data_IF_457925575083
#
_entry.id   IF_457925575083
#
_cell.length_a   1.000
_cell.length_b   1.000
_cell.length_c   1.000
_cell.angle_alpha   90.00
_cell.angle_beta   90.00
_cell.angle_gamma   90.00
#
_symmetry.space_group_name_H-M   'P 1'
#
loop_
_entity.id
_entity.type
_entity.pdbx_description
1 polymer ?
#
# COMPACT_ATOMS: atom_id res chain seq x y z
N UNK A 1 -16.58 -9.38 8.91
CA UNK A 1 -16.88 -10.95 9.03
C UNK A 1 -15.83 -11.11 10.11
N UNK A 2 -16.71 -11.66 11.41
CA UNK A 2 -15.90 -12.32 12.64
C UNK A 2 -15.00 -13.06 12.46
N UNK A 3 -13.47 -12.81 13.79
CA UNK A 3 -12.61 -14.03 13.65
C UNK A 3 -13.42 -15.50 13.41
N UNK A 4 -14.71 -15.93 14.32
CA UNK A 4 -15.33 -17.32 14.07
C UNK A 4 -16.42 -17.49 12.96
N UNK A 5 -16.75 -16.54 12.03
CA UNK A 5 -16.80 -16.71 10.67
C UNK A 5 -15.65 -16.96 9.74
N UNK A 6 -15.05 -16.58 9.84
CA UNK A 6 -13.72 -17.13 9.33
C UNK A 6 -12.92 -17.80 9.24
N UNK A 7 -12.97 -18.50 10.79
CA UNK A 7 -12.09 -20.10 11.05
C UNK A 7 -13.37 -20.95 10.66
N UNK A 8 -14.90 -20.74 10.64
CA UNK A 8 -15.72 -21.77 10.20
C UNK A 8 -15.86 -22.31 8.72
N UNK A 9 -15.86 -20.86 8.14
CA UNK A 9 -15.55 -20.97 6.78
C UNK A 9 -14.14 -21.91 6.40
N UNK A 10 -13.17 -21.49 6.81
CA UNK A 10 -11.76 -22.10 6.46
C UNK A 10 -11.68 -23.74 7.20
N UNK A 11 -11.92 -23.76 8.53
CA UNK A 11 -12.34 -25.07 8.60
C UNK A 11 -13.50 -26.11 7.57
N UNK A 12 -14.61 -25.49 7.18
CA UNK A 12 -15.48 -26.12 6.01
C UNK A 12 -14.82 -26.21 4.54
N UNK A 13 -14.26 -25.29 4.22
CA UNK A 13 -13.58 -25.07 2.82
C UNK A 13 -12.69 -26.00 2.89
N UNK A 14 -11.98 -26.45 4.08
CA UNK A 14 -10.82 -27.58 4.29
C UNK A 14 -11.15 -29.17 4.17
N UNK A 15 -12.00 -28.91 5.08
CA UNK A 15 -13.15 -30.24 5.39
C UNK A 15 -12.30 -30.36 6.92
N UNK A 16 -11.59 -29.39 8.00
CA UNK A 16 -11.01 -29.70 9.02
C UNK A 16 -11.75 -30.21 10.23
N UNK A 17 -11.11 -30.18 11.20
CA UNK A 17 -12.28 -30.55 12.28
C UNK A 17 -11.73 -29.71 13.14
N UNK A 18 -12.80 -29.31 14.47
CA UNK A 18 -12.53 -28.43 15.80
C UNK A 18 -11.14 -29.28 16.44
N UNK A 19 -11.10 -30.31 16.55
CA UNK A 19 -10.01 -30.61 16.97
C UNK A 19 -8.56 -30.41 16.61
N UNK A 20 -8.72 -30.78 15.22
CA UNK A 20 -7.83 -30.55 13.94
C UNK A 20 -7.15 -29.43 14.37
N UNK A 21 -8.37 -28.17 14.02
CA UNK A 21 -7.39 -26.88 13.94
C UNK A 21 -7.30 -26.23 15.25
N UNK A 22 -8.18 -26.87 16.28
CA UNK A 22 -7.42 -26.52 17.80
C UNK A 22 -5.98 -26.82 17.71
N UNK A 23 -5.62 -28.02 17.65
CA UNK A 23 -4.38 -28.37 17.81
C UNK A 23 -3.19 -27.47 16.72
N UNK A 24 -3.78 -27.18 15.39
CA UNK A 24 -2.99 -26.38 14.43
C UNK A 24 -2.77 -25.24 14.99
N UNK A 25 -3.45 -24.40 15.38
CA UNK A 25 -3.93 -23.25 15.64
C UNK A 25 -3.27 -23.12 17.58
N UNK A 26 -3.10 -23.80 17.96
CA UNK A 26 -3.34 -23.43 19.54
C UNK A 26 -3.85 -22.83 20.54
N UNK A 27 -5.51 -22.76 20.13
CA UNK A 27 -6.56 -22.42 20.50
C UNK A 27 -7.40 -23.67 20.96
N UNK A 28 -8.17 -23.57 22.23
CA UNK A 28 -8.30 -24.44 23.14
C UNK A 28 -9.42 -24.83 22.05
N UNK A 29 -10.66 -26.15 21.58
CA UNK A 29 -11.92 -26.47 21.39
C UNK A 29 -12.69 -25.70 21.62
N UNK A 30 -12.88 -25.43 22.95
CA UNK A 30 -14.03 -24.70 23.38
C UNK A 30 -14.01 -23.38 23.22
N UNK A 31 -13.00 -22.23 23.14
CA UNK A 31 -12.50 -21.55 22.78
C UNK A 31 -13.08 -21.18 20.96
N UNK A 32 -12.47 -21.92 20.43
CA UNK A 32 -12.91 -22.05 18.71
C UNK A 32 -14.72 -21.88 18.74
N UNK A 33 -15.47 -22.98 19.67
CA UNK A 33 -17.01 -22.68 19.56
C UNK A 33 -17.37 -21.85 19.97
N UNK A 34 -16.74 -21.40 21.04
CA UNK A 34 -17.28 -19.88 21.27
C UNK A 34 -17.27 -18.76 20.20
N UNK A 35 -16.08 -18.43 19.33
CA UNK A 35 -15.58 -17.30 18.39
C UNK A 35 -16.55 -18.18 17.54
N UNK A 36 -16.88 -19.34 16.91
CA UNK A 36 -17.55 -19.57 15.84
C UNK A 36 -19.17 -19.36 16.32
N UNK A 37 -19.53 -19.20 17.67
CA UNK A 37 -20.76 -18.85 17.89
C UNK A 37 -21.18 -17.28 17.73
N UNK A 38 -19.74 -16.89 18.09
CA UNK A 38 -19.77 -15.00 18.45
C UNK A 38 -20.41 -14.75 19.68
N UNK A 39 -20.36 -15.57 20.55
CA UNK A 39 -21.15 -15.44 22.13
C UNK A 39 -20.53 -16.23 22.99
N UNK A 40 -19.92 -14.85 24.52
CA UNK A 40 -19.41 -15.41 25.23
C UNK A 40 -20.97 -16.10 26.55
N UNK A 41 -20.59 -17.25 26.91
CA UNK A 41 -21.38 -18.32 27.26
C UNK A 41 -21.65 -17.75 28.60
N UNK A 42 -21.13 -16.78 29.33
CA UNK A 42 -21.09 -16.12 30.65
C UNK A 42 -21.81 -14.73 30.67
N UNK A 43 -21.55 -14.19 29.66
CA UNK A 43 -21.77 -12.97 29.42
C UNK A 43 -22.98 -12.40 28.23
N UNK A 44 -22.88 -13.27 27.88
CA UNK A 44 -24.09 -13.07 26.62
C UNK A 44 -23.55 -12.45 25.34
N UNK A 45 -22.58 -11.58 25.64
CA UNK A 45 -21.83 -10.79 24.55
C UNK A 45 -21.11 -11.52 23.42
N UNK A 46 -21.28 -10.12 22.41
CA UNK A 46 -20.00 -10.81 21.46
C UNK A 46 -18.81 -10.97 21.57
N UNK A 47 -17.98 -11.50 21.45
CA UNK A 47 -16.58 -11.99 21.66
C UNK A 47 -15.92 -10.78 20.45
N UNK A 48 -15.21 -10.22 21.88
CA UNK A 48 -13.68 -9.27 21.03
C UNK A 48 -12.72 -10.19 20.82
N UNK A 49 -11.99 -11.18 20.04
CA UNK A 49 -10.85 -11.56 19.91
C UNK A 49 -9.38 -10.59 20.21
N UNK A 50 -8.33 -11.18 21.16
CA UNK A 50 -7.50 -10.37 20.93
C UNK A 50 -6.23 -10.41 19.98
N UNK A 51 -5.16 -9.38 19.97
CA UNK A 51 -4.92 -9.71 18.54
C UNK A 51 -3.60 -10.63 18.83
N UNK A 52 -3.11 -11.85 20.07
CA UNK A 52 -2.94 -13.14 19.87
C UNK A 52 -3.39 -13.92 19.44
N UNK A 53 -5.00 -13.87 19.73
CA UNK A 53 -5.99 -14.74 19.24
C UNK A 53 -5.99 -15.12 17.69
N UNK A 54 -5.85 -13.62 16.95
CA UNK A 54 -5.88 -13.57 15.46
C UNK A 54 -4.95 -14.09 15.04
N UNK A 55 -3.54 -14.01 15.93
CA UNK A 55 -2.37 -14.56 15.34
C UNK A 55 -2.75 -16.32 15.42
N UNK A 56 -3.27 -16.60 16.45
CA UNK A 56 -2.82 -17.95 16.60
C UNK A 56 -3.61 -18.35 15.46
N UNK A 57 -4.85 -17.68 15.36
CA UNK A 57 -6.02 -18.34 14.37
C UNK A 57 -5.49 -18.38 12.96
N UNK A 58 -4.70 -17.10 12.73
CA UNK A 58 -3.79 -17.09 10.91
C UNK A 58 -2.65 -17.79 11.01
N UNK A 59 -2.21 -18.36 12.11
CA UNK A 59 -1.20 -19.55 12.39
C UNK A 59 -1.97 -20.90 11.88
N UNK A 60 -3.16 -20.90 12.54
CA UNK A 60 -3.88 -22.70 12.07
C UNK A 60 -4.28 -22.34 11.00
N UNK A 61 -4.40 -21.57 10.36
CA UNK A 61 -5.17 -21.14 8.86
C UNK A 61 -3.65 -21.05 7.91
N UNK A 62 -2.45 -20.94 8.23
CA UNK A 62 -1.67 -20.41 7.20
C UNK A 62 -1.80 -19.48 6.15
N UNK A 63 -2.31 -18.53 6.75
CA UNK A 63 -2.40 -16.97 6.44
C UNK A 63 -1.71 -16.22 7.40
N UNK A 64 -1.34 -15.17 6.44
CA UNK A 64 -0.53 -13.82 7.41
C UNK A 64 -1.54 -13.25 8.51
N UNK A 65 -1.30 -12.66 9.49
CA UNK A 65 -2.20 -11.80 10.21
C UNK A 65 -3.09 -10.82 9.80
N UNK A 66 -1.98 -9.90 8.59
CA UNK A 66 -2.39 -9.23 7.98
C UNK A 66 -4.25 -9.53 7.07
N UNK A 67 -3.73 -10.61 6.39
CA UNK A 67 -4.60 -10.81 5.70
C UNK A 67 -5.82 -11.48 6.55
N UNK A 68 -5.77 -11.45 7.56
CA UNK A 68 -6.86 -12.25 8.85
C UNK A 68 -7.52 -10.91 9.28
N UNK A 69 -6.95 -10.05 9.26
CA UNK A 69 -6.94 -8.84 9.59
C UNK A 69 -8.35 -8.23 8.89
N UNK A 70 -7.64 -8.13 7.59
CA UNK A 70 -8.55 -7.19 6.20
C UNK A 70 -9.69 -8.35 6.54
N UNK A 71 -10.00 -9.97 6.00
CA UNK A 71 -11.21 -10.59 6.30
C UNK A 71 -12.17 -9.85 6.92
N UNK A 72 -11.45 -9.66 8.54
CA UNK A 72 -12.14 -8.85 9.80
C UNK A 72 -12.64 -7.74 9.67
N UNK A 73 -11.70 -6.66 8.46
CA UNK A 73 -11.74 -5.36 8.68
C UNK A 73 -13.42 -4.69 8.01
N UNK A 74 -14.62 -5.53 8.14
CA UNK A 74 -15.57 -4.92 7.72
C UNK A 74 -16.76 -4.94 9.34
N UNK A 75 -16.30 -5.27 10.38
CA UNK A 75 -16.99 -5.23 11.67
C UNK A 75 -16.00 -5.31 12.82
N UNK A 76 -14.58 -4.67 12.64
CA UNK A 76 -13.85 -4.13 13.94
C UNK A 76 -13.98 -3.11 14.59
N UNK A 77 -15.09 -2.11 13.28
CA UNK A 77 -15.10 -1.07 13.64
C UNK A 77 -16.70 -0.69 14.27
N UNK A 78 -17.37 -2.04 14.53
CA UNK A 78 -18.65 -1.57 15.69
C UNK A 78 -18.53 -1.81 16.94
N UNK A 79 -17.46 -1.12 17.95
CA UNK A 79 -17.78 -1.00 19.02
C UNK A 79 -17.39 0.67 19.81
N UNK A 80 -18.14 1.55 19.48
CA UNK A 80 -18.60 2.74 20.06
C UNK A 80 -17.32 3.62 20.59
N UNK A 81 -16.69 4.47 20.09
CA UNK A 81 -16.24 5.66 20.07
C UNK A 81 -14.72 6.19 19.28
N UNK A 82 -15.16 5.43 18.16
CA UNK A 82 -14.13 5.67 16.80
C UNK A 82 -15.00 6.38 15.64
N UNK A 83 -15.98 7.06 15.60
CA UNK A 83 -17.28 7.17 14.60
C UNK A 83 -16.59 8.37 13.78
N UNK A 84 -14.93 9.19 14.27
CA UNK A 84 -14.80 9.44 13.69
C UNK A 84 -12.78 9.71 12.89
N UNK A 85 -12.59 8.43 12.84
CA UNK A 85 -11.44 8.02 12.60
C UNK A 85 -11.38 7.82 11.04
N UNK A 86 -10.50 8.56 10.06
CA UNK A 86 -10.36 8.42 8.77
C UNK A 86 -10.29 7.26 8.50
N UNK A 87 -11.01 6.43 8.04
CA UNK A 87 -10.48 5.01 7.61
C UNK A 87 -9.20 4.89 6.38
N UNK A 88 -7.98 4.75 6.86
CA UNK A 88 -6.77 4.70 6.37
C UNK A 88 -6.38 3.61 5.53
N UNK A 89 -5.61 3.84 4.13
CA UNK A 89 -5.30 2.55 3.27
C UNK A 89 -3.79 3.21 3.46
N UNK A 90 -3.21 1.90 3.06
CA UNK A 90 -1.39 1.72 3.22
C UNK A 90 -0.82 1.76 1.78
N UNK A 91 0.32 2.90 1.54
CA UNK A 91 0.97 2.77 0.56
C UNK A 91 1.99 2.37 0.60
N UNK A 92 2.49 1.45 -0.26
CA UNK A 92 3.93 0.67 -0.44
C UNK A 92 4.97 2.32 -0.74
N UNK A 93 6.01 2.33 0.24
CA UNK A 93 7.23 3.31 0.09
C UNK A 93 8.55 2.45 -0.53
N UNK A 94 9.00 3.20 -1.54
CA UNK A 94 10.11 1.87 -1.81
C UNK A 94 11.26 2.89 -1.78
N UNK A 95 12.28 2.14 -1.58
CA UNK A 95 13.65 2.38 -1.52
C UNK A 95 14.44 3.31 -2.61
N UNK A 96 14.45 2.32 -3.38
CA UNK A 96 15.07 2.59 -4.99
C UNK A 96 14.08 1.76 -5.90
N UNK A 97 13.37 2.23 -6.80
CA UNK A 97 12.50 1.86 -8.20
C UNK A 97 13.91 1.50 -8.97
N UNK A 98 14.34 -0.14 -8.90
CA UNK A 98 14.76 0.30 -10.35
C UNK A 98 14.44 -0.67 -11.41
N UNK A 99 14.58 0.36 -12.43
CA UNK A 99 13.54 0.03 -13.90
C UNK A 99 14.31 -1.15 -14.76
N UNK A 100 15.11 -1.59 -14.45
CA UNK A 100 15.30 -3.11 -14.92
C UNK A 100 14.82 -4.76 -14.26
N UNK A 101 14.99 -5.85 -15.17
CA UNK A 101 13.81 -6.69 -15.37
C UNK A 101 12.33 -6.86 -13.80
N UNK A 102 12.54 -6.06 -12.86
CA UNK A 102 12.37 -5.90 -11.52
C UNK A 102 10.86 -4.75 -11.77
N UNK A 103 11.04 -3.62 -12.38
CA UNK A 103 9.95 -2.81 -11.53
C UNK A 103 10.05 -2.60 -10.21
N UNK A 104 8.58 -2.75 -9.83
CA UNK A 104 8.27 -2.58 -8.26
C UNK A 104 8.56 -3.99 -7.47
N UNK A 105 9.73 -4.20 -7.09
CA UNK A 105 10.35 -5.42 -6.50
C UNK A 105 9.50 -5.39 -4.66
N UNK A 106 9.26 -6.65 -4.47
CA UNK A 106 8.62 -6.26 -3.35
C UNK A 106 9.54 -6.23 -1.78
N UNK A 107 10.79 -6.77 -2.79
CA UNK A 107 12.16 -7.04 -1.40
C UNK A 107 12.46 -4.93 -0.99
N UNK A 108 12.08 -4.35 -2.26
CA UNK A 108 12.58 -3.20 -1.75
C UNK A 108 11.39 -1.89 -1.18
N UNK A 109 10.33 -2.61 -0.27
CA UNK A 109 9.51 -1.71 -0.13
C UNK A 109 10.86 -1.51 1.23
N UNK A 110 10.35 -0.34 2.27
CA UNK A 110 10.95 0.13 3.24
C UNK A 110 10.30 0.30 4.31
N UNK A 111 8.36 0.38 4.15
CA UNK A 111 7.53 0.55 5.08
C UNK A 111 6.38 1.18 4.17
N UNK A 112 5.06 1.52 4.88
CA UNK A 112 4.27 1.55 4.19
C UNK A 112 3.79 2.93 4.70
N UNK A 113 2.68 4.12 4.15
CA UNK A 113 2.43 5.11 4.32
C UNK A 113 1.42 5.38 4.30
N UNK A 114 0.56 5.62 6.18
CA UNK A 114 -0.91 5.35 6.24
C UNK A 114 -1.42 6.95 5.92
N UNK A 115 -2.02 6.92 4.91
CA UNK A 115 -3.09 8.00 3.93
C UNK A 115 -4.63 7.72 3.97
N UNK A 116 -5.29 9.00 4.81
CA UNK A 116 -6.91 9.01 4.65
C UNK A 116 -7.54 8.22 2.85
N UNK A 117 -8.38 7.24 3.30
CA UNK A 117 -8.62 6.42 2.42
C UNK A 117 -9.91 7.45 1.32
N UNK A 118 -9.97 8.85 1.65
CA UNK A 118 -11.11 9.63 1.01
C UNK A 118 -9.78 10.41 -0.23
N UNK A 119 -8.32 10.41 0.25
CA UNK A 119 -7.65 11.35 -0.50
C UNK A 119 -7.29 10.12 -1.98
N UNK A 120 -7.81 8.51 -1.88
CA UNK A 120 -7.27 7.36 -2.60
C UNK A 120 -8.55 7.60 -3.35
N UNK A 121 -8.06 7.05 -4.75
CA UNK A 121 -9.30 5.79 -5.24
C UNK A 121 -9.03 5.06 -5.11
N UNK A 122 -10.03 4.18 -4.97
CA UNK A 122 -10.19 2.34 -4.70
C UNK A 122 -9.85 1.68 -5.87
N UNK A 123 -9.98 2.36 -6.89
CA UNK A 123 -10.16 1.40 -8.46
C UNK A 123 -8.67 1.51 -8.79
N UNK A 124 -8.08 2.62 -7.92
CA UNK A 124 -6.41 3.27 -8.53
C UNK A 124 -5.23 2.80 -7.63
N UNK A 125 -3.97 1.76 -7.98
CA UNK A 125 -2.71 1.41 -7.12
C UNK A 125 -2.11 2.63 -7.21
N UNK A 126 -1.33 2.61 -5.73
CA UNK A 126 -0.17 3.96 -5.79
C UNK A 126 0.96 3.39 -5.01
N UNK A 127 2.00 4.29 -5.09
CA UNK A 127 3.00 3.87 -4.36
C UNK A 127 3.85 5.18 -4.20
N UNK A 128 4.76 4.87 -2.88
CA UNK A 128 5.73 5.90 -2.69
C UNK A 128 6.81 5.87 -3.19
N UNK A 129 7.86 6.95 -2.82
CA UNK A 129 9.18 7.46 -2.95
C UNK A 129 9.44 8.65 -2.10
N UNK A 130 10.80 8.54 -1.70
CA UNK A 130 11.41 9.65 -0.88
C UNK A 130 12.46 10.40 -2.03
N UNK A 131 11.68 11.84 -2.13
CA UNK A 131 12.49 12.87 -2.71
C UNK A 131 13.75 12.92 -2.53
N UNK A 132 14.68 12.69 -3.65
CA UNK A 132 16.59 13.06 -3.57
C UNK A 132 16.47 13.71 -4.24
N UNK A 133 17.72 15.36 -3.90
CA UNK A 133 17.91 16.26 -4.15
C UNK A 133 16.84 17.79 -4.39
N UNK A 134 17.31 18.58 -5.61
CA UNK A 134 16.65 19.61 -5.29
C UNK A 134 16.12 20.27 -6.54
N UNK A 135 16.61 19.67 -7.40
CA UNK A 135 15.74 19.30 -8.91
C UNK A 135 14.23 20.13 -9.48
N UNK A 136 13.63 19.39 -8.47
CA UNK A 136 12.11 19.59 -8.40
C UNK A 136 11.57 20.97 -7.52
N UNK A 137 12.72 21.35 -6.84
CA UNK A 137 12.20 22.85 -5.36
C UNK A 137 10.97 23.57 -5.89
N UNK A 138 11.28 24.36 -7.53
CA UNK A 138 10.42 24.96 -8.01
C UNK A 138 9.00 24.53 -8.02
N UNK A 139 9.09 22.89 -8.20
CA UNK A 139 7.41 22.89 -8.08
C UNK A 139 6.82 22.40 -6.85
N UNK A 140 7.62 22.76 -5.78
CA UNK A 140 7.36 22.46 -4.05
C UNK A 140 8.15 21.36 -3.73
N UNK A 141 8.49 21.10 -4.48
CA UNK A 141 8.81 19.42 -4.20
C UNK A 141 10.49 19.75 -3.11
N UNK A 142 10.71 19.01 -2.26
CA UNK A 142 12.17 19.23 -1.87
C UNK A 142 12.81 18.04 -1.51
N UNK A 143 14.02 18.00 -0.84
CA UNK A 143 15.19 16.89 -0.42
C UNK A 143 14.28 16.23 0.91
N UNK A 144 13.99 15.29 1.00
CA UNK A 144 13.47 14.34 2.02
C UNK A 144 12.16 14.42 1.56
N UNK A 145 11.01 15.03 0.80
CA UNK A 145 9.66 14.87 0.96
C UNK A 145 9.29 13.40 0.64
N UNK A 146 8.03 12.64 0.82
CA UNK A 146 7.83 11.71 0.47
C UNK A 146 6.80 11.97 -0.88
N UNK A 147 6.82 11.77 -1.54
CA UNK A 147 5.95 11.39 -3.11
C UNK A 147 5.29 10.36 -3.03
N UNK A 148 3.94 10.45 -3.37
CA UNK A 148 3.08 9.55 -4.13
C UNK A 148 2.63 9.16 -5.36
N UNK A 149 2.54 8.76 -5.59
CA UNK A 149 2.67 8.60 -7.04
C UNK A 149 1.23 7.74 -7.61
N UNK A 150 0.09 7.50 -8.49
CA UNK A 150 -0.83 6.45 -9.00
C UNK A 150 -0.01 6.23 -10.10
N UNK A 151 -0.23 4.68 -9.61
CA UNK A 151 0.13 3.98 -10.76
C UNK A 151 0.47 3.36 -11.99
N UNK A 152 0.35 4.77 -13.39
CA UNK A 152 0.37 4.22 -14.66
C UNK A 152 1.51 4.30 -15.34
N UNK A 153 1.07 3.90 -16.74
CA UNK A 153 2.15 3.67 -17.17
C UNK A 153 2.19 4.74 -19.01
N UNK A 154 1.35 5.43 -19.04
CA UNK A 154 1.10 6.50 -19.56
C UNK A 154 1.48 8.09 -19.23
N UNK A 155 2.59 8.68 -19.60
CA UNK A 155 2.57 9.94 -19.07
C UNK A 155 1.97 10.95 -19.88
N UNK A 156 1.15 12.06 -19.04
CA UNK A 156 0.50 13.10 -19.30
C UNK A 156 1.36 14.44 -19.34
N UNK A 157 0.99 15.22 -20.47
CA UNK A 157 1.37 16.36 -21.16
C UNK A 157 1.34 17.59 -19.74
N UNK A 158 2.62 18.04 -19.38
CA UNK A 158 2.71 19.12 -17.76
C UNK A 158 3.12 18.41 -16.41
N UNK A 159 2.07 17.12 -16.38
CA UNK A 159 1.97 16.07 -14.94
C UNK A 159 3.58 16.18 -14.63
N UNK A 160 3.60 15.77 -13.43
CA UNK A 160 4.53 15.79 -12.49
C UNK A 160 4.55 14.05 -12.57
N UNK A 161 5.81 12.95 -12.91
CA UNK A 161 5.43 12.39 -12.78
C UNK A 161 6.58 11.46 -12.25
N UNK A 162 6.77 9.88 -11.82
CA UNK A 162 8.24 9.17 -12.21
C UNK A 162 8.13 8.56 -12.89
N UNK A 163 9.70 8.56 -13.27
CA UNK A 163 10.37 7.96 -14.92
C UNK A 163 11.36 7.72 -14.93
N UNK A 164 11.74 6.13 -15.06
CA UNK A 164 12.71 5.82 -15.81
C UNK A 164 13.41 5.51 -17.15
N UNK A 165 14.73 6.10 -17.17
CA UNK A 165 15.43 5.48 -18.72
C UNK A 165 16.55 5.17 -18.25
N UNK A 166 16.78 4.10 -18.92
CA UNK A 166 17.75 3.22 -19.12
C UNK A 166 17.89 2.22 -18.53
N UNK A 167 16.93 1.70 -17.69
CA UNK A 167 16.86 1.12 -16.45
C UNK A 167 17.82 1.53 -15.06
N UNK A 168 17.89 3.13 -15.64
CA UNK A 168 18.60 3.42 -13.72
C UNK A 168 17.35 3.86 -13.32
N UNK A 169 17.77 4.32 -11.92
CA UNK A 169 16.85 4.66 -10.97
C UNK A 169 15.67 5.59 -11.30
N UNK A 170 14.49 5.44 -11.03
CA UNK A 170 13.67 6.03 -11.25
C UNK A 170 13.57 7.87 -10.55
N UNK A 171 13.40 8.80 -11.35
CA UNK A 171 13.38 10.04 -11.32
C UNK A 171 12.08 10.39 -11.54
N UNK A 172 12.03 11.72 -10.39
CA UNK A 172 10.78 12.66 -10.12
C UNK A 172 10.79 13.58 -11.06
N UNK A 173 10.10 14.11 -12.44
CA UNK A 173 10.05 15.27 -13.36
C UNK A 173 9.00 15.48 -13.96
N UNK A 174 9.09 16.45 -14.78
CA UNK A 174 7.65 16.97 -15.23
C UNK A 174 7.73 16.34 -17.30
N UNK A 175 6.90 15.98 -17.16
CA UNK A 175 6.72 15.32 -18.48
C UNK A 175 6.41 16.31 -19.75
N UNK A 176 6.93 16.97 -20.47
CA UNK A 176 6.43 17.67 -21.57
C UNK A 176 6.75 17.10 -22.95
N UNK A 177 6.25 17.26 -24.11
CA UNK A 177 6.48 17.25 -25.34
C UNK A 177 6.35 18.66 -26.20
N UNK A 178 7.22 19.19 -26.48
CA UNK A 178 7.45 19.87 -27.49
C UNK A 178 6.78 19.99 -28.44
N UNK A 179 6.72 21.33 -29.29
CA UNK A 179 5.68 21.60 -30.87
C UNK A 179 6.59 21.09 -31.66
N UNK A 180 7.59 20.34 -32.18
CA UNK A 180 8.41 20.07 -32.66
C UNK A 180 8.13 17.53 -32.65
N UNK A 181 6.93 17.62 -31.57
CA UNK A 181 7.29 16.54 -30.68
C UNK A 181 8.07 15.63 -30.37
N UNK A 182 9.25 16.35 -29.53
CA UNK A 182 10.16 15.76 -28.64
C UNK A 182 9.76 16.20 -27.52
N UNK A 183 10.39 14.81 -26.93
CA UNK A 183 10.09 14.51 -25.31
C UNK A 183 11.36 15.22 -24.49
N UNK A 184 10.38 15.38 -23.48
CA UNK A 184 11.88 15.97 -22.45
C UNK A 184 11.15 15.45 -21.14
N UNK A 185 11.99 15.31 -20.25
CA UNK A 185 11.66 15.39 -18.88
C UNK A 185 12.17 16.95 -18.00
N UNK A 186 11.51 17.51 -17.92
CA UNK A 186 11.88 18.89 -16.95
C UNK A 186 11.79 18.45 -16.18
N UNK A 187 13.26 19.59 -15.11
CA UNK A 187 13.82 20.01 -14.34
C UNK A 187 12.58 20.91 -13.62
N UNK A 188 12.54 21.31 -12.21
CA UNK A 188 11.77 22.87 -11.70
C UNK A 188 12.43 23.01 -11.04
N UNK A 189 13.85 23.17 -11.08
CA UNK A 189 14.83 24.11 -11.00
C UNK A 189 15.90 24.42 -12.16
N UNK A 190 16.05 26.04 -12.13
CA UNK A 190 16.87 26.06 -13.43
C UNK A 190 18.02 25.90 -13.32
N UNK A 191 18.93 25.23 -12.52
CA UNK A 191 20.14 24.67 -12.15
C UNK A 191 20.56 23.71 -13.10
N UNK A 192 19.09 22.47 -13.46
CA UNK A 192 19.25 21.63 -14.23
C UNK A 192 18.21 21.84 -16.11
N UNK A 193 19.34 21.03 -16.34
CA UNK A 193 19.21 21.13 -18.01
C UNK A 193 17.72 19.66 -18.11
N UNK A 194 16.86 19.86 -19.03
CA UNK A 194 16.00 19.38 -19.48
C UNK A 194 16.63 17.97 -20.04
N UNK A 195 16.17 17.06 -19.98
CA UNK A 195 16.63 15.63 -20.40
C UNK A 195 15.70 15.03 -21.48
N UNK A 196 16.40 14.94 -22.50
CA UNK A 196 15.61 14.49 -23.83
C UNK A 196 15.24 13.25 -23.63
N UNK A 197 14.20 12.51 -24.42
CA UNK A 197 13.96 11.41 -24.57
C UNK A 197 13.84 11.29 -25.58
N UNK A 198 14.50 10.03 -26.25
CA UNK A 198 14.53 9.74 -27.67
C UNK A 198 13.42 9.09 -28.31
N UNK A 199 12.63 9.27 -28.98
CA UNK A 199 11.14 8.25 -29.32
C UNK A 199 11.59 6.60 -29.58
N UNK A 200 13.08 6.22 -29.79
CA UNK A 200 13.62 5.31 -29.91
C UNK A 200 14.35 4.04 -28.64
N UNK A 201 14.72 5.16 -27.92
CA UNK A 201 14.87 4.19 -26.42
C UNK A 201 13.49 3.84 -25.83
N UNK A 202 14.23 2.18 -26.05
CA UNK A 202 13.35 0.78 -25.62
C UNK A 202 12.96 1.07 -24.21
N UNK A 203 13.99 1.65 -23.26
CA UNK A 203 14.07 1.64 -21.95
C UNK A 203 13.69 2.79 -20.95
N UNK A 204 12.61 3.27 -21.76
CA UNK A 204 11.72 4.56 -21.61
C UNK A 204 10.39 4.11 -20.82
N UNK A 205 9.87 4.62 -19.58
CA UNK A 205 9.11 4.00 -18.70
C UNK A 205 8.65 5.33 -17.90
N UNK A 206 7.24 5.01 -17.70
CA UNK A 206 6.32 6.04 -17.06
C UNK A 206 5.61 5.24 -15.98
N UNK A 207 6.06 5.54 -14.34
CA UNK A 207 5.85 4.64 -13.49
C UNK A 207 4.48 5.13 -12.41
N UNK A 208 4.35 6.22 -12.84
CA UNK A 208 3.50 6.58 -12.16
C UNK A 208 3.06 8.50 -12.63
N UNK A 209 1.82 9.08 -11.74
CA UNK A 209 1.88 10.67 -11.97
C UNK A 209 1.70 10.83 -10.42
N UNK A 210 2.64 11.90 -10.25
CA UNK A 210 2.30 12.91 -8.94
C UNK A 210 0.81 12.81 -8.23
N UNK A 211 0.61 12.14 -6.81
CA UNK A 211 -1.06 12.41 -6.64
C UNK A 211 -0.80 13.39 -5.74
N UNK A 212 0.15 13.35 -4.65
CA UNK A 212 0.50 14.11 -3.51
C UNK A 212 2.13 14.44 -3.23
N UNK A 213 2.41 15.10 -2.47
CA UNK A 213 3.50 15.64 -1.72
C UNK A 213 3.11 15.65 0.00
N UNK A 214 4.55 15.13 0.82
CA UNK A 214 3.80 15.29 1.57
C UNK A 214 5.18 15.34 2.49
N UNK A 215 4.87 16.88 3.15
CA UNK A 215 6.50 17.15 3.58
C UNK A 215 6.56 17.42 5.01
N UNK A 216 7.50 17.35 6.04
CA UNK A 216 7.38 17.69 6.80
C UNK A 216 8.71 18.57 7.45
N UNK A 217 8.03 19.75 7.66
CA UNK A 217 8.50 21.61 7.26
C UNK A 217 8.57 21.96 9.00
N UNK A 218 9.46 21.18 9.97
CA UNK A 218 9.54 21.22 11.20
C UNK A 218 11.22 21.02 11.07
N UNK A 219 11.56 20.66 9.79
CA UNK A 219 13.26 21.14 9.68
C UNK A 219 13.21 22.07 9.30
#
# INVERSE_FOLDING_TARGET
>A
MTLGEIIKSYRKKHSISMDAFSEASGLSKAYIAMLEANENPTTGKPIVPSIQTIQKAADGMHLSLDRVISMMGDELVSSNDEADLPRRSSVPRYALICCGNGGFVDDNILDYISLPSSWLSASKEYFAQTASGDSMEGAGIYDGDILVFEKVSTPQQGRIGCFCIDDNEAMCKKYRVAADGRIYLMPANPNYDPIPVDPGMEHFRCLGLLAFVISDRRK
#
